data_IF_708091431184
#
_entry.id   IF_708091431184
#
_cell.length_a   1.000
_cell.length_b   1.000
_cell.length_c   1.000
_cell.angle_alpha   90.00
_cell.angle_beta   90.00
_cell.angle_gamma   90.00
#
_symmetry.space_group_name_H-M   'P 1'
#
loop_
_entity.id
_entity.type
_entity.pdbx_description
1 polymer ?
#
# COMPACT_ATOMS: atom_id res chain seq x y z
N UNK A 1 -1.56 -21.13 -8.87
CA UNK A 1 -0.49 -19.71 -8.76
C UNK A 1 0.42 -19.65 -7.73
N UNK A 2 1.48 -19.47 -7.20
CA UNK A 2 1.58 -18.75 -5.92
C UNK A 2 0.99 -17.28 -5.60
N UNK A 3 0.68 -17.27 -4.17
CA UNK A 3 1.14 -15.67 -4.07
C UNK A 3 1.82 -14.91 -4.57
N UNK A 4 2.94 -15.43 -4.37
CA UNK A 4 4.57 -14.90 -4.26
C UNK A 4 4.36 -13.96 -6.06
N UNK A 5 3.75 -14.55 -6.90
CA UNK A 5 3.66 -13.95 -8.55
C UNK A 5 2.99 -12.66 -8.45
N UNK A 6 1.89 -12.55 -7.60
CA UNK A 6 0.89 -10.89 -7.23
C UNK A 6 2.21 -10.34 -6.63
N UNK A 7 3.15 -10.71 -6.17
CA UNK A 7 3.99 -9.37 -5.49
C UNK A 7 4.80 -8.56 -6.66
N UNK A 8 5.39 -8.91 -7.64
CA UNK A 8 5.76 -8.21 -8.93
C UNK A 8 4.85 -7.66 -9.29
N UNK A 9 3.91 -7.49 -9.17
CA UNK A 9 3.02 -6.68 -10.42
C UNK A 9 2.41 -5.02 -10.00
N UNK A 10 2.85 -4.09 -10.70
CA UNK A 10 2.27 -2.53 -10.62
C UNK A 10 1.11 -2.50 -10.36
N UNK A 11 1.16 -2.10 -9.25
CA UNK A 11 -0.17 -1.56 -8.61
C UNK A 11 -0.30 0.18 -8.60
N UNK A 12 -1.14 0.47 -8.61
CA UNK A 12 -0.97 2.23 -9.19
C UNK A 12 -2.19 2.24 -7.27
N UNK A 13 -0.80 3.19 -6.43
CA UNK A 13 -1.24 4.00 -5.45
C UNK A 13 -1.67 4.76 -5.40
N UNK A 14 -2.72 5.38 -4.57
CA UNK A 14 -3.36 6.92 -5.00
C UNK A 14 -2.81 7.27 -3.20
N UNK A 15 -2.28 8.91 -3.10
CA UNK A 15 -1.74 9.17 -2.17
C UNK A 15 -2.78 10.45 -1.44
N UNK A 16 -3.39 10.28 -0.14
CA UNK A 16 -4.69 11.09 0.31
C UNK A 16 -3.48 12.55 1.51
N UNK A 17 -2.78 13.48 0.99
CA UNK A 17 -2.56 14.27 2.18
C UNK A 17 -3.74 14.66 3.36
N UNK A 18 -2.84 14.75 4.36
CA UNK A 18 -3.33 14.27 5.64
C UNK A 18 -3.54 16.36 6.32
N UNK A 19 -4.64 16.53 6.93
CA UNK A 19 -4.52 17.93 7.31
C UNK A 19 -3.75 18.35 8.53
N UNK A 20 -2.82 17.54 9.69
CA UNK A 20 -2.70 17.32 10.51
C UNK A 20 -1.40 16.99 10.01
N UNK A 21 -0.59 17.33 8.53
CA UNK A 21 0.19 16.44 8.20
C UNK A 21 0.26 14.84 7.87
N UNK A 22 1.11 14.51 6.93
CA UNK A 22 1.59 12.89 6.47
C UNK A 22 0.53 12.36 5.45
N UNK A 23 0.47 11.21 5.02
CA UNK A 23 -0.19 10.51 4.05
C UNK A 23 -0.99 9.66 4.53
N UNK A 24 -2.04 9.36 3.98
CA UNK A 24 -2.72 8.31 3.88
C UNK A 24 -2.41 7.67 2.29
N UNK A 25 -2.12 6.24 2.28
CA UNK A 25 -1.95 5.45 1.29
C UNK A 25 -2.30 4.51 0.71
N UNK A 26 -3.22 4.16 -0.20
CA UNK A 26 -3.95 3.26 -0.27
C UNK A 26 -3.86 2.32 -2.35
N UNK A 27 -4.06 1.01 -2.02
CA UNK A 27 -3.84 0.35 -3.47
C UNK A 27 -5.27 0.11 -3.77
N UNK A 28 -5.48 0.46 -5.05
CA UNK A 28 -7.25 0.16 -5.51
C UNK A 28 -7.64 -0.99 -5.87
N UNK A 29 -6.65 -1.54 -6.18
CA UNK A 29 -7.56 -3.12 -6.72
C UNK A 29 -7.04 -4.08 -5.78
N UNK A 30 -6.50 -3.77 -4.39
CA UNK A 30 -6.58 -4.56 -3.44
C UNK A 30 -6.84 -3.78 -2.27
N UNK A 31 -8.61 -4.17 -2.31
CA UNK A 31 -9.22 -3.91 -1.27
C UNK A 31 -9.19 -3.67 0.50
N UNK A 32 -8.96 -2.81 0.80
CA UNK A 32 -9.05 -2.24 2.15
C UNK A 32 -7.11 -2.48 2.51
N UNK A 33 -6.29 -2.74 1.15
CA UNK A 33 -4.83 -2.36 1.56
C UNK A 33 -4.74 -1.02 1.58
N UNK A 34 -4.80 -0.34 2.78
CA UNK A 34 -4.43 1.18 3.06
C UNK A 34 -3.30 1.20 4.20
N UNK A 35 -2.48 2.35 4.32
CA UNK A 35 -1.22 2.02 5.29
C UNK A 35 -1.07 4.02 5.22
N UNK A 36 0.03 4.59 6.09
CA UNK A 36 -0.16 5.93 6.59
C UNK A 36 1.57 5.89 6.77
N UNK A 37 1.94 7.29 6.40
CA UNK A 37 2.94 7.90 6.77
C UNK A 37 3.21 9.24 6.86
N UNK A 38 4.35 9.73 7.79
CA UNK A 38 4.36 10.86 8.09
C UNK A 38 5.39 11.51 6.45
N UNK A 39 5.59 10.96 5.99
CA UNK A 39 6.30 11.79 4.93
C UNK A 39 5.85 10.35 3.52
N UNK A 40 5.82 11.40 2.16
CA UNK A 40 5.34 10.27 1.06
C UNK A 40 6.73 8.88 0.84
N UNK A 41 7.43 9.17 1.41
CA UNK A 41 8.61 7.71 1.33
C UNK A 41 8.05 6.81 2.22
N UNK A 42 7.73 7.09 3.74
CA UNK A 42 7.19 6.62 4.49
C UNK A 42 6.06 5.98 4.24
N UNK A 43 4.97 6.80 3.60
CA UNK A 43 3.35 6.17 3.51
C UNK A 43 3.95 4.99 1.87
N UNK A 44 4.91 5.17 0.83
CA UNK A 44 5.16 4.32 -0.23
C UNK A 44 5.60 3.22 0.83
N UNK A 45 6.59 2.91 1.77
CA UNK A 45 7.60 1.59 1.96
C UNK A 45 6.35 1.32 3.06
N UNK A 46 5.54 1.87 3.50
CA UNK A 46 4.65 1.57 4.47
C UNK A 46 3.18 0.33 3.51
N UNK A 47 2.84 1.18 2.45
CA UNK A 47 2.02 0.46 1.68
C UNK A 47 2.54 -0.90 0.74
N UNK A 48 3.82 -1.14 0.87
CA UNK A 48 4.72 -2.39 -0.28
C UNK A 48 4.42 -2.84 1.42
N UNK A 49 4.98 -3.22 2.23
CA UNK A 49 4.65 -3.91 3.47
C UNK A 49 3.53 -4.43 3.79
N UNK A 50 2.56 -3.70 3.72
CA UNK A 50 0.99 -4.00 3.91
C UNK A 50 -0.03 -4.61 2.48
N UNK A 51 0.68 -4.53 1.26
CA UNK A 51 0.64 -4.97 0.16
C UNK A 51 1.26 -6.87 0.21
N UNK A 52 2.03 -6.96 0.75
CA UNK A 52 2.87 -7.98 0.70
C UNK A 52 1.96 -8.97 2.00
N UNK A 53 1.61 -8.37 2.79
CA UNK A 53 0.72 -9.45 4.10
C UNK A 53 -0.51 -9.49 3.28
N UNK A 54 -1.46 -8.55 2.70
CA UNK A 54 -2.69 -8.43 1.90
C UNK A 54 -2.43 -9.71 1.52
N UNK A 55 -1.26 -10.09 0.33
CA UNK A 55 -1.24 -10.86 -0.37
C UNK A 55 -0.81 -12.43 0.27
N UNK A 56 -0.56 -12.55 1.05
CA UNK A 56 -0.01 -13.50 1.81
C UNK A 56 -1.41 -14.42 2.36
N UNK A 57 -2.42 -13.79 2.74
CA UNK A 57 -3.49 -13.83 3.59
C UNK A 57 -4.78 -13.76 2.65
N UNK A 58 -4.88 -13.30 1.27
CA UNK A 58 -5.90 -13.29 0.39
C UNK A 58 -6.14 -14.91 -0.19
#
# INVERSE_FOLDING_TARGET
MSPSHYLNYYYPITLYPQAEGGYTVAIADLPRCISLGNTLEEAVANIQDAKAAWIETA
#
